data_IF_313932116051
#
_entry.id   IF_313932116051
#
_cell.length_a   1.000
_cell.length_b   1.000
_cell.length_c   1.000
_cell.angle_alpha   90.00
_cell.angle_beta   90.00
_cell.angle_gamma   90.00
#
_symmetry.space_group_name_H-M   'P 1'
#
loop_
_entity.id
_entity.type
_entity.pdbx_description
1 polymer ?
#
# COMPACT_ATOMS: atom_id res chain seq x y z
N UNK A 1 11.70 -7.36 -15.10
CA UNK A 1 13.76 -6.80 -14.55
C UNK A 1 14.38 -6.83 -15.97
N UNK A 2 15.67 -5.17 -16.34
CA UNK A 2 16.28 -5.02 -16.98
C UNK A 2 17.16 -4.78 -16.52
N UNK A 3 18.41 -4.90 -17.54
CA UNK A 3 20.07 -4.60 -16.95
C UNK A 3 20.01 -3.29 -17.42
N UNK A 4 19.98 -1.76 -16.71
CA UNK A 4 20.39 -0.69 -16.93
C UNK A 4 21.30 0.21 -16.00
N UNK A 5 21.38 1.89 -16.35
CA UNK A 5 21.57 2.44 -15.29
C UNK A 5 20.91 3.14 -14.75
N UNK A 6 20.38 2.83 -13.21
CA UNK A 6 19.05 3.06 -12.36
C UNK A 6 19.17 4.63 -12.02
N UNK A 7 17.93 5.11 -11.47
CA UNK A 7 18.22 6.64 -11.35
C UNK A 7 17.29 6.53 -9.74
N UNK A 8 17.78 7.30 -8.82
CA UNK A 8 16.59 7.16 -7.35
C UNK A 8 16.87 8.55 -6.80
N UNK A 9 16.26 8.99 -6.06
CA UNK A 9 16.10 10.17 -5.04
C UNK A 9 17.37 10.30 -4.00
N UNK A 10 17.83 11.64 -3.79
CA UNK A 10 19.00 11.08 -2.90
C UNK A 10 17.84 11.19 -1.66
N UNK A 11 18.67 10.73 -0.41
CA UNK A 11 18.08 10.89 0.83
C UNK A 11 18.78 12.07 1.21
N UNK A 12 18.39 13.40 1.77
CA UNK A 12 19.03 14.45 2.19
C UNK A 12 19.59 14.91 3.29
N UNK A 13 19.52 13.45 4.63
CA UNK A 13 19.94 13.17 5.46
C UNK A 13 21.73 12.18 5.52
N UNK A 14 21.48 11.15 4.43
CA UNK A 14 22.73 10.27 4.58
C UNK A 14 23.46 10.70 2.93
N UNK A 15 23.01 11.46 2.32
CA UNK A 15 23.10 11.95 0.68
C UNK A 15 23.57 11.29 -0.41
N UNK A 16 23.08 9.27 -0.11
CA UNK A 16 23.18 8.54 -0.34
C UNK A 16 21.55 8.40 -1.33
N UNK A 17 21.91 8.03 -2.39
CA UNK A 17 20.38 7.09 -3.22
C UNK A 17 19.35 6.42 -2.00
N UNK A 18 18.51 6.52 -2.32
CA UNK A 18 17.52 5.55 -1.31
C UNK A 18 17.68 4.40 -1.80
N UNK A 19 17.71 3.06 -0.92
CA UNK A 19 17.99 1.62 -1.33
C UNK A 19 16.33 1.36 -1.52
N UNK A 20 16.68 0.48 -2.66
CA UNK A 20 14.99 -0.48 -3.13
C UNK A 20 14.07 0.59 -3.76
N UNK A 21 14.38 1.49 -4.21
CA UNK A 21 13.76 2.63 -4.87
C UNK A 21 14.27 3.09 -6.34
N UNK A 22 14.41 1.72 -7.48
CA UNK A 22 15.16 1.94 -8.17
C UNK A 22 14.12 2.55 -9.86
N UNK A 23 14.50 3.51 -10.62
CA UNK A 23 14.19 4.25 -11.56
C UNK A 23 14.58 3.99 -12.73
N UNK A 24 13.72 3.92 -14.10
CA UNK A 24 14.31 3.93 -15.52
C UNK A 24 14.33 4.90 -15.85
N UNK A 25 15.33 5.70 -16.53
CA UNK A 25 15.78 7.02 -17.53
C UNK A 25 14.38 7.18 -17.91
N UNK A 26 12.98 6.47 -18.55
CA UNK A 26 12.22 6.95 -19.09
C UNK A 26 11.28 7.11 -18.02
N UNK A 27 11.21 6.71 -17.23
CA UNK A 27 10.17 6.31 -16.11
C UNK A 27 10.26 7.92 -14.79
N UNK A 28 11.80 8.06 -14.57
CA UNK A 28 12.21 9.57 -14.32
C UNK A 28 11.63 10.61 -14.97
N UNK A 29 12.10 10.67 -16.34
CA UNK A 29 11.70 11.81 -17.34
C UNK A 29 10.04 11.76 -17.69
N UNK A 30 10.02 10.79 -18.08
CA UNK A 30 8.24 10.77 -17.53
C UNK A 30 7.82 11.83 -16.33
N UNK A 31 8.20 11.59 -14.98
CA UNK A 31 7.84 12.20 -13.91
C UNK A 31 7.98 13.99 -14.30
N UNK A 32 9.51 14.14 -14.62
CA UNK A 32 9.93 14.78 -15.00
C UNK A 32 8.89 16.23 -15.39
N UNK A 33 8.82 15.50 -16.90
CA UNK A 33 7.74 16.41 -17.89
C UNK A 33 6.31 16.51 -17.15
N UNK A 34 5.61 15.57 -16.31
CA UNK A 34 4.56 15.40 -14.99
C UNK A 34 4.41 16.55 -14.81
N UNK A 35 5.40 16.18 -13.45
CA UNK A 35 5.71 17.48 -12.68
C UNK A 35 7.07 18.32 -12.68
N UNK A 36 6.98 19.65 -13.45
CA UNK A 36 8.05 20.25 -13.75
C UNK A 36 9.00 20.79 -12.36
N UNK A 37 7.84 21.20 -11.57
CA UNK A 37 8.92 21.04 -10.38
C UNK A 37 9.90 20.16 -9.68
N UNK A 38 9.28 18.87 -9.49
CA UNK A 38 10.59 17.72 -9.39
C UNK A 38 11.36 17.59 -10.27
N UNK A 39 12.08 18.07 -11.56
CA UNK A 39 12.76 18.04 -12.33
C UNK A 39 14.31 18.10 -11.35
N UNK A 40 15.23 17.63 -11.83
CA UNK A 40 16.22 17.06 -11.14
C UNK A 40 16.19 16.47 -9.74
N UNK A 41 15.48 15.55 -9.16
CA UNK A 41 15.37 15.15 -8.21
C UNK A 41 15.60 14.00 -8.14
N UNK A 42 15.07 13.19 -9.19
CA UNK A 42 16.12 11.30 -9.64
C UNK A 42 17.59 11.97 -10.46
N UNK A 43 18.24 11.21 -9.65
CA UNK A 43 19.66 11.19 -9.90
C UNK A 43 20.04 9.82 -10.36
N UNK A 44 20.88 9.72 -11.46
CA UNK A 44 21.88 8.46 -11.08
C UNK A 44 22.36 7.32 -9.89
N UNK A 45 22.17 6.11 -9.91
CA UNK A 45 22.49 5.69 -8.57
C UNK A 45 23.90 5.22 -9.06
N UNK A 46 24.56 5.82 -7.78
CA UNK A 46 26.03 5.53 -7.64
C UNK A 46 26.61 4.15 -7.52
N UNK A 47 26.05 3.45 -9.14
CA UNK A 47 26.66 2.34 -9.45
C UNK A 47 27.90 2.43 -10.18
N UNK A 48 28.79 1.34 -10.62
CA UNK A 48 29.68 1.20 -10.78
C UNK A 48 29.33 0.64 -12.57
N UNK A 49 28.44 0.29 -12.79
CA UNK A 49 27.91 0.11 -14.18
C UNK A 49 26.51 -0.11 -13.74
N UNK A 50 25.46 -0.65 -15.27
CA UNK A 50 24.32 -1.49 -15.30
C UNK A 50 24.10 -2.21 -14.44
N UNK A 51 23.23 -2.43 -13.68
CA UNK A 51 22.61 -3.29 -12.70
C UNK A 51 21.05 -4.34 -13.09
N UNK A 52 21.61 -5.08 -13.14
CA UNK A 52 19.80 -6.21 -13.04
C UNK A 52 18.85 -5.53 -11.67
N UNK A 53 17.33 -4.94 -12.32
CA UNK A 53 16.23 -4.72 -11.37
C UNK A 53 14.85 -4.35 -11.69
N UNK A 54 14.77 -4.08 -11.21
CA UNK A 54 13.00 -3.31 -11.68
C UNK A 54 12.72 -2.04 -11.52
N UNK A 55 12.07 -1.49 -12.28
CA UNK A 55 11.27 -0.01 -12.02
C UNK A 55 10.08 0.20 -10.92
N UNK A 56 10.66 1.17 -10.06
CA UNK A 56 9.37 0.89 -9.07
C UNK A 56 8.70 2.11 -9.46
N UNK A 57 8.73 2.96 -10.62
CA UNK A 57 7.82 3.76 -11.48
C UNK A 57 7.32 3.08 -12.70
N UNK A 58 7.82 1.72 -13.02
CA UNK A 58 7.24 0.84 -14.08
C UNK A 58 5.77 0.66 -13.97
N UNK A 59 4.31 1.09 -14.36
CA UNK A 59 2.88 0.32 -14.38
C UNK A 59 2.96 -1.05 -14.61
N UNK A 60 3.01 -2.29 -13.45
CA UNK A 60 2.42 -3.04 -13.91
C UNK A 60 1.16 -3.94 -13.01
N UNK A 61 -0.02 -4.42 -13.76
CA UNK A 61 -0.97 -4.78 -13.16
C UNK A 61 -0.86 -5.43 -12.36
N UNK A 62 -0.06 -6.13 -11.47
CA UNK A 62 0.30 -7.08 -10.51
C UNK A 62 0.86 -5.82 -9.48
N UNK A 63 1.71 -4.89 -9.66
CA UNK A 63 2.32 -4.11 -8.81
C UNK A 63 2.26 -2.78 -8.51
N UNK A 64 0.90 -2.66 -7.69
CA UNK A 64 0.45 -1.40 -7.11
C UNK A 64 0.80 0.06 -6.41
N UNK A 65 2.23 -0.67 -5.80
CA UNK A 65 3.43 0.54 -5.45
C UNK A 65 3.73 1.56 -6.38
N UNK A 66 3.83 1.53 -7.53
CA UNK A 66 3.27 2.65 -8.64
C UNK A 66 2.75 3.43 -8.18
N UNK A 67 1.29 3.14 -8.08
CA UNK A 67 0.60 4.18 -7.82
C UNK A 67 0.69 4.72 -6.66
N UNK A 68 1.13 4.43 -5.20
CA UNK A 68 1.64 4.64 -4.26
C UNK A 68 2.95 5.87 -4.36
N UNK A 69 3.89 5.25 -5.21
CA UNK A 69 4.60 6.32 -5.26
C UNK A 69 3.98 7.74 -6.11
N UNK A 70 3.66 7.18 -7.23
CA UNK A 70 3.48 8.33 -8.09
C UNK A 70 2.13 9.11 -7.17
N UNK A 71 1.41 8.80 -6.61
CA UNK A 71 0.75 9.89 -5.49
C UNK A 71 1.22 10.52 -4.35
N UNK A 72 2.44 10.06 -4.48
CA UNK A 72 3.58 10.95 -3.14
C UNK A 72 4.20 11.90 -4.15
N UNK A 73 4.45 11.33 -5.61
CA UNK A 73 4.95 12.64 -6.29
C UNK A 73 3.94 13.67 -6.68
N UNK A 74 2.94 13.33 -7.17
CA UNK A 74 1.70 14.53 -7.19
C UNK A 74 1.48 14.66 -6.11
N UNK A 75 1.12 14.54 -4.90
CA UNK A 75 0.97 14.98 -3.64
C UNK A 75 1.71 16.60 -3.28
N UNK A 76 3.11 15.86 -3.45
CA UNK A 76 4.01 17.05 -3.55
C UNK A 76 4.37 17.90 -4.35
N UNK A 77 4.21 17.78 -6.06
CA UNK A 77 4.10 18.50 -6.54
C UNK A 77 2.82 19.56 -6.52
N UNK A 78 1.55 19.20 -6.09
CA UNK A 78 0.19 19.70 -5.77
C UNK A 78 0.14 21.18 -4.66
N UNK A 79 1.06 20.62 -3.86
CA UNK A 79 1.46 21.32 -1.97
C UNK A 79 2.52 22.32 -2.62
N UNK A 80 3.70 22.63 -3.37
CA UNK A 80 4.35 23.11 -3.57
C UNK A 80 3.72 24.19 -4.35
N UNK A 81 3.05 23.62 -5.71
CA UNK A 81 2.05 24.77 -6.07
C UNK A 81 1.28 25.22 -5.72
N UNK A 82 0.17 24.85 -4.81
CA UNK A 82 -0.68 25.56 -4.07
C UNK A 82 0.11 26.46 -3.06
N UNK A 83 1.18 26.09 -2.48
CA UNK A 83 1.92 27.19 -1.60
C UNK A 83 3.19 27.98 -2.33
N UNK A 84 3.41 27.73 -3.54
CA UNK A 84 3.95 28.95 -4.36
C UNK A 84 5.34 28.94 -3.94
N UNK A 85 5.71 27.41 -3.83
CA UNK A 85 7.03 27.02 -2.62
C UNK A 85 7.97 25.97 -3.45
N UNK A 86 8.93 25.98 -3.41
CA UNK A 86 9.89 24.35 -3.68
C UNK A 86 9.23 23.09 -3.32
N UNK A 87 9.35 22.03 -4.06
CA UNK A 87 8.89 21.04 -3.48
C UNK A 87 9.72 20.43 -2.34
N UNK A 88 8.82 19.90 -1.19
CA UNK A 88 9.77 19.16 0.07
C UNK A 88 10.07 18.02 -0.08
N UNK A 89 11.23 18.02 -1.02
CA UNK A 89 12.44 16.93 -1.28
C UNK A 89 12.69 15.73 0.22
N UNK A 90 13.55 16.32 1.34
CA UNK A 90 13.46 15.97 2.54
C UNK A 90 12.16 15.10 2.93
N UNK A 91 10.98 15.38 2.73
CA UNK A 91 9.79 15.18 3.45
C UNK A 91 9.78 13.86 2.06
N UNK A 92 9.69 14.07 0.81
CA UNK A 92 9.36 13.08 -0.10
C UNK A 92 10.23 12.12 -0.20
N UNK A 93 11.65 12.21 -0.03
CA UNK A 93 12.81 11.08 0.14
C UNK A 93 12.47 10.31 1.54
N UNK A 94 11.93 11.08 2.43
CA UNK A 94 11.31 10.01 3.76
C UNK A 94 10.54 9.35 3.53
N UNK A 95 9.11 9.98 2.92
CA UNK A 95 8.28 8.64 2.41
C UNK A 95 8.69 7.60 1.60
N UNK A 96 9.48 7.73 0.28
CA UNK A 96 9.97 7.25 -0.50
C UNK A 96 10.66 6.10 0.45
N UNK A 97 11.77 6.31 0.82
CA UNK A 97 12.84 5.05 1.82
C UNK A 97 11.75 4.22 2.89
N UNK A 98 10.89 4.86 3.57
CA UNK A 98 9.90 4.20 3.67
C UNK A 98 8.98 3.20 3.56
N UNK A 99 8.35 3.14 2.01
CA UNK A 99 7.66 2.83 1.28
C UNK A 99 8.37 1.63 0.70
N UNK A 100 9.81 1.86 0.05
CA UNK A 100 11.26 1.27 0.01
C UNK A 100 11.51 -0.14 0.99
N UNK A 101 11.36 0.39 2.05
CA UNK A 101 12.53 -0.51 3.25
C UNK A 101 11.04 -1.30 3.60
N UNK A 102 9.53 -0.95 3.55
CA UNK A 102 8.91 -2.44 3.97
C UNK A 102 8.29 -3.26 3.15
N UNK A 103 7.60 -4.01 3.16
CA UNK A 103 7.49 -5.41 2.09
C UNK A 103 5.65 -5.04 1.66
N UNK A 104 5.57 -4.74 0.04
CA UNK A 104 4.64 -4.84 -0.17
C UNK A 104 3.60 -5.63 0.58
N UNK A 105 2.16 -5.02 0.53
CA UNK A 105 0.91 -5.62 1.04
C UNK A 105 0.70 -6.70 0.75
N UNK A 106 0.68 -7.78 0.99
CA UNK A 106 0.73 -9.30 0.65
C UNK A 106 -1.20 -9.57 0.87
N UNK A 107 -1.96 -8.14 0.52
CA UNK A 107 -3.43 -8.55 0.72
C UNK A 107 -4.52 -9.36 1.55
N UNK A 108 -4.77 -10.55 0.72
CA UNK A 108 -5.95 -11.30 1.13
C UNK A 108 -5.04 -12.56 1.40
N UNK A 109 -3.97 -12.86 1.16
CA UNK A 109 -3.19 -13.42 1.76
C UNK A 109 -2.79 -13.60 2.92
N UNK A 110 -2.22 -14.88 3.56
CA UNK A 110 -2.63 -15.19 4.92
C UNK A 110 -0.77 -15.06 5.26
N UNK A 111 -0.21 -14.37 5.76
CA UNK A 111 1.23 -13.86 6.08
C UNK A 111 1.66 -14.52 8.04
N UNK A 112 2.43 -15.25 7.68
CA UNK A 112 2.76 -16.30 8.89
C UNK A 112 3.74 -15.86 9.33
N UNK A 113 3.87 -15.16 10.66
CA UNK A 113 4.37 -14.49 11.55
C UNK A 113 5.38 -12.85 10.92
N UNK A 114 4.54 -12.66 10.17
CA UNK A 114 4.06 -11.36 9.66
C UNK A 114 3.94 -9.98 11.04
N UNK A 115 4.77 -8.70 11.11
CA UNK A 115 4.83 -7.70 11.73
C UNK A 115 2.95 -6.81 10.96
N UNK A 116 2.48 -6.69 12.45
CA UNK A 116 1.06 -5.89 12.11
C UNK A 116 0.72 -4.98 12.96
N UNK A 117 0.29 -3.83 12.42
CA UNK A 117 -1.00 -2.95 13.20
C UNK A 117 -2.04 -3.62 13.57
N UNK A 118 -2.46 -3.55 14.92
CA UNK A 118 -4.08 -4.02 15.29
C UNK A 118 -4.61 -2.76 16.54
N UNK A 119 -6.07 -2.60 16.15
CA UNK A 119 -6.84 -1.64 17.37
C UNK A 119 -7.09 -2.91 18.40
N UNK A 120 -6.89 -1.99 19.53
CA UNK A 120 -7.10 -2.57 20.96
C UNK A 120 -8.09 -2.82 21.21
N UNK A 121 -9.70 -2.01 20.48
CA UNK A 121 -10.74 -2.59 20.94
C UNK A 121 -11.22 -3.69 19.83
N UNK A 122 -10.83 -3.71 18.57
CA UNK A 122 -10.86 -4.34 17.15
C UNK A 122 -10.20 -5.45 16.99
N UNK A 123 -9.22 -6.59 17.77
CA UNK A 123 -8.38 -7.01 17.26
C UNK A 123 -8.22 -7.80 15.73
N UNK A 124 -8.98 -7.88 15.71
CA UNK A 124 -9.84 -8.78 14.19
C UNK A 124 -9.24 -7.51 13.35
N UNK A 125 -9.35 -6.72 13.21
CA UNK A 125 -8.72 -5.56 12.33
C UNK A 125 -7.47 -5.43 12.25
N UNK A 126 -6.53 -6.18 11.33
CA UNK A 126 -4.89 -6.50 11.31
C UNK A 126 -4.53 -5.13 9.62
N UNK A 127 -3.87 -4.69 10.36
CA UNK A 127 -3.17 -4.02 9.21
C UNK A 127 -1.62 -4.33 9.00
N UNK A 128 -0.70 -4.35 8.19
CA UNK A 128 0.36 -3.97 7.27
C UNK A 128 1.18 -3.00 7.78
N UNK A 129 2.40 -2.88 7.44
CA UNK A 129 3.02 -1.64 8.15
C UNK A 129 2.50 -0.74 6.65
N UNK A 130 2.78 -1.46 5.06
CA UNK A 130 3.07 -0.48 4.26
C UNK A 130 1.21 0.31 4.12
N UNK A 131 -0.04 -0.23 4.64
CA UNK A 131 -1.26 0.31 5.03
C UNK A 131 -1.53 1.11 6.19
N UNK A 132 -0.58 0.79 6.97
CA UNK A 132 -0.06 1.35 8.43
C UNK A 132 -0.12 3.47 8.48
N UNK A 133 1.01 2.78 6.94
CA UNK A 133 2.13 4.51 7.25
C UNK A 133 0.96 5.12 5.86
N UNK A 134 0.85 4.36 4.97
CA UNK A 134 -0.27 5.15 3.83
C UNK A 134 -1.84 5.46 3.97
N UNK A 135 -2.56 4.78 5.10
CA UNK A 135 -4.17 4.95 5.22
C UNK A 135 -4.18 5.69 6.89
N UNK A 136 -3.27 4.89 7.99
CA UNK A 136 -3.66 4.86 9.48
C UNK A 136 -2.78 6.10 9.67
N UNK A 137 -1.71 6.31 9.20
CA UNK A 137 -0.79 7.25 9.93
C UNK A 137 -1.11 8.62 9.52
N UNK A 138 -1.53 8.93 8.34
CA UNK A 138 -2.56 10.17 7.99
C UNK A 138 -3.66 10.54 9.21
N UNK A 139 -4.30 9.77 9.34
CA UNK A 139 -5.97 9.71 10.13
C UNK A 139 -5.35 10.52 11.24
N UNK A 140 -4.55 9.28 12.20
CA UNK A 140 -3.44 9.64 13.23
C UNK A 140 -2.71 11.21 13.42
N UNK A 141 -2.19 11.94 12.09
CA UNK A 141 -1.56 13.45 12.12
C UNK A 141 -2.74 13.97 12.02
N UNK A 142 -3.96 14.02 11.38
CA UNK A 142 -5.16 14.30 11.95
C UNK A 142 -5.83 14.62 12.82
N UNK A 143 -5.69 13.68 13.68
CA UNK A 143 -6.20 13.56 15.59
C UNK A 143 -7.25 12.42 15.17
N UNK A 144 -7.47 11.67 14.39
CA UNK A 144 -8.85 10.92 14.60
C UNK A 144 -8.32 9.99 16.21
N UNK A 145 -9.70 9.66 16.43
CA UNK A 145 -9.95 9.19 18.09
C UNK A 145 -10.14 7.65 17.69
N UNK A 146 -10.45 7.31 15.83
CA UNK A 146 -10.53 6.06 15.33
C UNK A 146 -9.36 5.52 15.32
N UNK A 147 -8.42 6.06 14.63
CA UNK A 147 -7.09 6.24 14.05
C UNK A 147 -5.81 6.16 15.14
N UNK A 148 -6.50 6.30 16.29
CA UNK A 148 -5.55 6.52 17.60
C UNK A 148 -5.55 5.08 18.87
N UNK A 149 -6.47 4.12 17.99
CA UNK A 149 -7.46 3.21 18.74
C UNK A 149 -6.22 2.13 18.14
N UNK A 150 -5.17 2.26 17.48
CA UNK A 150 -4.04 1.69 17.04
C UNK A 150 -2.97 1.22 17.92
N UNK A 151 -2.43 -0.20 18.03
CA UNK A 151 -1.22 0.05 18.68
C UNK A 151 -0.29 0.38 18.20
N UNK A 152 0.50 1.64 18.30
CA UNK A 152 1.84 2.55 17.26
C UNK A 152 2.87 1.32 16.94
N UNK A 153 3.54 0.20 17.62
CA UNK A 153 4.23 -0.95 17.94
C UNK A 153 3.47 -1.60 17.02
N UNK A 154 3.87 -2.17 16.09
CA UNK A 154 3.18 -3.74 15.61
C UNK A 154 3.75 -4.92 16.09
N UNK A 155 2.22 -5.86 16.17
CA UNK A 155 2.52 -7.31 17.24
C UNK A 155 3.21 -8.45 15.98
N UNK A 156 3.57 -9.29 16.51
CA UNK A 156 3.82 -10.05 15.75
C UNK A 156 3.06 -11.43 15.89
N UNK A 157 2.21 -11.93 14.15
CA UNK A 157 0.75 -12.20 14.65
C UNK A 157 1.21 -13.98 14.23
N UNK A 158 0.96 -14.90 14.16
CA UNK A 158 1.16 -16.83 13.78
C UNK A 158 0.71 -16.82 12.08
N UNK A 159 -0.68 -15.77 12.23
CA UNK A 159 -1.42 -15.89 10.46
C UNK A 159 -1.90 -14.27 10.78
N UNK A 160 -1.93 -14.00 9.66
CA UNK A 160 -3.05 -12.88 9.57
C UNK A 160 -2.92 -12.04 8.02
N UNK A 161 -4.20 -11.34 7.56
CA UNK A 161 -4.17 -10.75 6.31
C UNK A 161 -4.26 -9.36 6.43
N UNK A 162 -3.77 -8.76 5.46
CA UNK A 162 -4.17 -6.78 5.55
C UNK A 162 -5.95 -6.49 5.71
N UNK A 163 -6.40 -5.92 5.99
CA UNK A 163 -7.71 -5.25 5.88
C UNK A 163 -7.86 -4.22 5.37
N UNK A 164 -6.89 -3.40 5.07
CA UNK A 164 -6.31 -2.32 4.65
C UNK A 164 -6.05 -2.19 3.38
N UNK A 165 -6.06 -3.35 2.51
CA UNK A 165 -5.31 -3.44 0.98
C UNK A 165 -6.52 -3.65 0.14
N UNK A 166 -7.82 -3.06 0.14
CA UNK A 166 -8.94 -2.78 -0.57
C UNK A 166 -9.15 -1.27 -0.27
N UNK A 167 -9.79 -0.54 -1.68
CA UNK A 167 -10.25 0.30 -1.70
C UNK A 167 -11.83 0.66 -0.97
N UNK A 168 -12.19 -0.18 -0.74
CA UNK A 168 -13.74 -0.17 -0.34
C UNK A 168 -13.80 -0.11 1.16
N UNK A 169 -12.72 -0.87 1.64
CA UNK A 169 -12.20 -0.60 3.47
C UNK A 169 -11.14 0.34 3.87
N UNK A 170 -10.51 0.74 2.90
CA UNK A 170 -10.01 2.19 3.28
C UNK A 170 -11.00 3.46 2.97
N UNK A 171 -11.80 3.14 2.46
CA UNK A 171 -13.34 4.27 2.41
C UNK A 171 -13.66 4.31 3.39
N UNK A 172 -13.98 2.94 4.06
CA UNK A 172 -14.81 2.86 5.22
C UNK A 172 -14.12 3.56 6.54
N UNK A 173 -12.25 2.90 6.52
CA UNK A 173 -11.90 3.67 7.76
C UNK A 173 -11.96 4.88 7.80
N UNK A 174 -11.66 5.67 6.45
CA UNK A 174 -11.90 7.10 6.43
C UNK A 174 -12.68 7.67 6.94
N UNK A 175 -14.25 7.26 6.47
CA UNK A 175 -15.38 7.76 6.82
C UNK A 175 -15.49 7.50 8.29
N UNK A 176 -14.79 6.24 8.87
CA UNK A 176 -14.84 6.07 10.44
C UNK A 176 -14.23 7.13 11.05
N UNK A 177 -12.75 7.46 10.79
CA UNK A 177 -12.14 8.27 11.32
C UNK A 177 -13.15 10.28 10.91
N UNK A 178 -13.41 10.48 9.85
CA UNK A 178 -13.67 11.95 9.65
C UNK A 178 -15.10 11.96 11.12
N UNK A 179 -15.88 10.59 10.80
CA UNK A 179 -17.02 10.85 11.94
C UNK A 179 -16.70 10.53 13.42
N UNK A 180 -15.63 10.11 13.48
CA UNK A 180 -15.37 9.38 14.97
C UNK A 180 -16.24 8.35 15.29
N UNK A 181 -16.69 7.01 14.26
CA UNK A 181 -17.85 6.14 14.42
C UNK A 181 -17.06 5.14 14.21
N UNK A 182 -16.35 4.55 15.68
CA UNK A 182 -15.67 3.26 16.18
C UNK A 182 -16.45 2.41 15.38
N UNK A 183 -17.89 2.40 16.06
CA UNK A 183 -18.98 1.30 16.01
C UNK A 183 -19.07 0.98 14.57
N UNK A 184 -19.18 2.11 13.84
CA UNK A 184 -19.37 2.10 12.52
C UNK A 184 -18.33 1.02 11.56
N UNK A 185 -17.04 1.42 12.08
CA UNK A 185 -15.62 0.58 11.74
C UNK A 185 -16.09 -1.06 12.26
N UNK A 186 -16.40 -1.03 13.82
CA UNK A 186 -16.46 -2.89 13.98
C UNK A 186 -17.07 -3.27 13.22
N UNK A 187 -18.28 -2.69 12.96
CA UNK A 187 -19.84 -3.51 11.63
C UNK A 187 -19.43 -3.52 10.59
N UNK A 188 -18.66 -2.99 10.26
CA UNK A 188 -17.94 -3.23 8.67
C UNK A 188 -17.02 -3.93 8.34
N UNK A 189 -16.00 -4.29 9.38
CA UNK A 189 -15.23 -5.57 9.48
C UNK A 189 -15.10 -6.51 9.46
N UNK A 190 -16.26 -7.13 10.54
CA UNK A 190 -17.06 -7.91 10.92
C UNK A 190 -17.93 -8.55 9.95
N UNK A 191 -18.73 -7.95 9.26
CA UNK A 191 -19.48 -7.84 7.84
C UNK A 191 -18.87 -8.24 6.81
N UNK A 192 -17.36 -7.93 6.69
CA UNK A 192 -16.41 -8.67 5.86
C UNK A 192 -16.03 -9.61 6.04
N UNK A 193 -15.46 -9.71 7.65
CA UNK A 193 -14.96 -11.00 7.72
C UNK A 193 -15.88 -12.35 7.75
N UNK A 194 -17.54 -12.08 7.95
CA UNK A 194 -18.47 -13.10 8.07
C UNK A 194 -18.32 -13.48 6.50
N UNK A 195 -18.54 -12.76 5.65
CA UNK A 195 -18.67 -12.83 4.31
C UNK A 195 -17.31 -13.56 3.90
N UNK A 196 -15.95 -13.21 4.03
CA UNK A 196 -14.96 -13.31 3.73
C UNK A 196 -14.71 -15.57 4.16
N UNK A 197 -15.18 -15.79 5.39
CA UNK A 197 -15.13 -16.92 6.17
C UNK A 197 -16.48 -17.81 5.39
N UNK A 198 -17.52 -16.99 4.91
CA UNK A 198 -18.63 -17.83 3.90
C UNK A 198 -18.18 -18.06 2.75
N UNK A 199 -17.40 -17.29 2.39
CA UNK A 199 -16.97 -17.43 0.64
C UNK A 199 -15.63 -18.27 0.64
N UNK A 200 -14.46 -18.50 1.48
CA UNK A 200 -13.62 -19.63 2.15
C UNK A 200 -14.25 -20.98 2.54
N UNK A 201 -15.23 -21.18 3.34
CA UNK A 201 -15.60 -22.18 3.01
C UNK A 201 -16.55 -22.80 2.29
N UNK A 202 -17.19 -21.88 1.32
CA UNK A 202 -17.59 -22.91 0.07
C UNK A 202 -16.90 -23.09 -0.92
N UNK A 203 -15.60 -22.11 -1.51
CA UNK A 203 -14.25 -22.75 -1.89
C UNK A 203 -13.75 -23.89 -1.46
N UNK A 204 -14.15 -24.32 -0.06
CA UNK A 204 -13.42 -25.47 -0.14
C UNK A 204 -14.05 -26.61 -0.03
N UNK A 205 -15.56 -26.65 0.07
CA UNK A 205 -16.20 -27.52 -0.42
C UNK A 205 -16.40 -27.56 -1.70
N UNK A 206 -15.79 -26.90 -2.71
CA UNK A 206 -15.83 -27.22 -4.06
C UNK A 206 -14.31 -27.94 -4.21
N UNK A 207 -12.94 -27.82 -3.44
CA UNK A 207 -12.21 -28.32 -3.76
C UNK A 207 -12.16 -29.55 -3.61
N UNK A 208 -12.91 -30.06 -1.97
CA UNK A 208 -12.56 -31.63 -1.50
C UNK A 208 -14.17 -32.40 -2.53
N UNK A 209 -14.65 -31.49 -3.74
CA UNK A 209 -15.51 -32.42 -5.12
C UNK A 209 -14.81 -32.81 -6.03
N UNK A 210 -14.13 -32.11 -6.23
CA UNK A 210 -13.03 -32.57 -7.54
C UNK A 210 -13.80 -31.80 -9.16
N UNK A 211 -12.79 -31.48 -10.16
CA UNK A 211 -12.75 -30.97 -11.29
C UNK A 211 -14.13 -31.26 -12.26
N UNK A 212 -15.19 -30.09 -11.95
CA UNK A 212 -16.51 -30.53 -12.87
C UNK A 212 -16.58 -29.00 -13.25
N UNK A 213 -17.04 -28.94 -14.47
CA UNK A 213 -17.37 -27.50 -15.54
C UNK A 213 -18.07 -26.35 -14.56
N UNK A 214 -18.94 -27.59 -13.94
CA UNK A 214 -20.53 -26.59 -12.69
C UNK A 214 -19.55 -26.19 -11.93
N UNK A 215 -18.28 -26.72 -11.02
CA UNK A 215 -17.58 -26.02 -10.17
C UNK A 215 -16.83 -24.43 -10.59
N UNK A 216 -16.76 -24.56 -11.88
CA UNK A 216 -15.91 -23.40 -12.49
C UNK A 216 -17.05 -22.37 -12.77
N UNK A 217 -18.51 -22.21 -12.87
CA UNK A 217 -19.15 -21.12 -12.46
C UNK A 217 -19.54 -21.02 -11.04
N UNK A 218 -19.31 -21.60 -10.22
CA UNK A 218 -19.58 -21.44 -8.72
C UNK A 218 -18.47 -20.65 -8.40
N UNK A 219 -17.51 -21.10 -8.61
CA UNK A 219 -16.19 -20.34 -8.41
C UNK A 219 -15.88 -19.00 -8.71
N UNK A 220 -16.53 -19.01 -9.86
CA UNK A 220 -16.92 -17.17 -10.35
C UNK A 220 -17.95 -16.81 -9.84
N UNK A 221 -18.65 -17.32 -9.71
CA UNK A 221 -20.11 -16.30 -9.11
C UNK A 221 -19.22 -15.98 -7.18
N UNK A 222 -18.77 -16.92 -6.78
CA UNK A 222 -17.90 -16.25 -5.04
C UNK A 222 -16.91 -15.39 -5.52
N UNK A 223 -16.45 -15.31 -6.51
CA UNK A 223 -15.29 -14.59 -6.57
C UNK A 223 -15.73 -12.99 -7.19
N UNK A 224 -17.18 -13.07 -7.96
CA UNK A 224 -17.92 -12.02 -8.37
C UNK A 224 -18.29 -11.19 -6.97
N UNK A 225 -18.52 -11.98 -6.08
CA UNK A 225 -19.44 -11.72 -4.85
C UNK A 225 -18.55 -10.82 -4.22
N UNK A 226 -17.17 -12.10 -3.52
CA UNK A 226 -15.93 -11.05 -3.25
C UNK A 226 -15.92 -10.09 -3.75
N UNK A 227 -15.43 -9.61 -4.83
CA UNK A 227 -15.07 -8.71 -5.53
C UNK A 227 -15.50 -7.35 -5.02
N UNK A 228 -17.20 -7.59 -4.96
CA UNK A 228 -17.80 -6.22 -4.27
C UNK A 228 -17.46 -5.73 -2.48
N UNK A 229 -16.62 -6.66 -2.27
CA UNK A 229 -16.53 -6.26 -0.81
C UNK A 229 -15.06 -5.82 -0.56
N UNK A 230 -14.31 -5.61 -2.04
CA UNK A 230 -12.91 -5.25 -2.04
C UNK A 230 -12.74 -3.88 -2.74
#
# INVERSE_FOLDING_TARGET
MAVRTWWSIKDPYSGRCIQDFNVCYHCAKAVEVLFPNLLGVFVPVDSPGPTRDICSLHFAPDRKRFNLYFDLLEGTYDRAVANKSAPNIPQLATKVRHMSSVGECARDDVVRGGAWHMMEKLQEFTVCEECFHDVVFPELEAGSMVARNFYQKPQRLRRAACQLYSQRMRDVFRRACQKDDFKYLQVKVRERLDIEMDIKKSLQKIDDHGPQEAFREEVEKLVREWRKWE
#
